data_IF_868546487832
#
_entry.id   IF_868546487832
#
_cell.length_a   1.000
_cell.length_b   1.000
_cell.length_c   1.000
_cell.angle_alpha   90.00
_cell.angle_beta   90.00
_cell.angle_gamma   90.00
#
_symmetry.space_group_name_H-M   'P 1'
#
loop_
_entity.id
_entity.type
_entity.pdbx_description
1 polymer ?
#
# COMPACT_ATOMS: atom_id res chain seq x y z
N UNK A 1 -14.27 15.58 -18.71
CA UNK A 1 -13.85 16.34 -18.13
C UNK A 1 -12.69 16.70 -17.59
N UNK A 2 -11.81 17.94 -17.83
CA UNK A 2 -10.25 17.81 -18.05
C UNK A 2 -9.27 18.22 -16.42
N UNK A 3 -8.12 17.87 -16.39
CA UNK A 3 -7.45 17.53 -15.64
C UNK A 3 -7.12 18.89 -14.94
N UNK A 4 -6.68 20.29 -16.19
CA UNK A 4 -6.65 21.59 -15.96
C UNK A 4 -7.53 22.54 -16.05
N UNK A 5 -7.10 23.28 -14.68
CA UNK A 5 -8.30 24.56 -14.59
C UNK A 5 -9.32 24.79 -15.53
N UNK A 6 -10.20 24.80 -15.85
CA UNK A 6 -11.08 25.33 -16.43
C UNK A 6 -11.16 26.31 -17.31
N UNK A 7 -10.33 27.54 -16.60
CA UNK A 7 -10.11 28.97 -17.52
C UNK A 7 -9.40 28.68 -18.80
N UNK A 8 -8.65 28.00 -18.61
CA UNK A 8 -6.98 27.34 -19.36
C UNK A 8 -8.38 26.71 -20.80
N UNK A 9 -9.05 25.90 -20.47
CA UNK A 9 -9.85 24.92 -21.21
C UNK A 9 -10.39 25.77 -22.04
N UNK A 10 -11.04 26.87 -21.62
CA UNK A 10 -11.79 27.63 -22.21
C UNK A 10 -11.44 28.43 -23.14
N UNK A 11 -10.20 29.20 -22.34
CA UNK A 11 -9.22 29.98 -23.78
C UNK A 11 -8.89 29.17 -24.59
N UNK A 12 -8.04 28.21 -24.69
CA UNK A 12 -8.37 27.49 -25.47
C UNK A 12 -9.17 27.06 -26.79
N UNK A 13 -10.50 26.17 -26.37
CA UNK A 13 -11.57 26.43 -26.95
C UNK A 13 -11.73 28.19 -27.92
N UNK A 14 -11.75 29.04 -27.24
CA UNK A 14 -11.57 30.17 -28.54
C UNK A 14 -10.86 30.48 -29.51
N UNK A 15 -9.36 29.17 -29.78
CA UNK A 15 -8.18 29.64 -30.68
C UNK A 15 -8.27 28.17 -31.22
N UNK A 16 -8.56 27.16 -30.47
CA UNK A 16 -8.44 25.73 -31.35
C UNK A 16 -9.85 25.55 -32.33
N UNK A 17 -9.56 25.03 -33.29
CA UNK A 17 -10.87 23.91 -33.69
C UNK A 17 -11.57 23.03 -33.24
N UNK A 18 -11.09 22.50 -32.36
CA UNK A 18 -11.35 20.91 -31.65
C UNK A 18 -10.17 21.02 -30.09
N UNK A 19 -10.78 20.20 -28.99
CA UNK A 19 -10.37 20.57 -27.91
C UNK A 19 -10.95 18.56 -27.12
N UNK A 20 -9.95 17.97 -27.00
CA UNK A 20 -10.17 16.55 -26.43
C UNK A 20 -9.19 15.96 -25.12
N UNK A 21 -10.01 15.58 -24.11
CA UNK A 21 -9.35 15.13 -23.14
C UNK A 21 -8.15 13.69 -23.75
N UNK A 22 -6.71 13.68 -23.75
CA UNK A 22 -6.11 13.13 -23.61
C UNK A 22 -5.37 12.56 -22.58
N UNK A 23 -5.89 12.44 -21.33
CA UNK A 23 -5.48 11.49 -20.17
C UNK A 23 -4.91 10.61 -20.41
N UNK A 24 -6.11 9.42 -21.19
CA UNK A 24 -5.85 8.47 -21.42
C UNK A 24 -4.52 7.73 -22.18
N UNK A 25 -4.15 8.60 -22.60
CA UNK A 25 -2.56 8.26 -23.38
C UNK A 25 -1.69 8.49 -22.15
N UNK A 26 -1.92 8.89 -20.94
CA UNK A 26 -0.84 9.18 -20.03
C UNK A 26 -0.97 7.05 -19.08
N UNK A 27 -2.63 7.66 -18.70
CA UNK A 27 -2.96 6.73 -17.55
C UNK A 27 -3.75 6.26 -17.67
N UNK A 28 -4.46 5.45 -18.95
CA UNK A 28 -5.69 4.62 -19.63
C UNK A 28 -5.00 3.54 -19.48
N UNK A 29 -5.77 2.62 -20.75
CA UNK A 29 -5.85 0.95 -20.37
C UNK A 29 -4.15 0.76 -21.37
N UNK A 30 -3.41 1.70 -22.08
CA UNK A 30 -2.56 1.43 -22.96
C UNK A 30 -1.73 2.92 -21.99
N UNK A 31 -1.85 2.67 -21.41
CA UNK A 31 -0.84 4.53 -21.14
C UNK A 31 0.40 4.66 -21.14
N UNK A 32 0.98 5.15 -21.25
CA UNK A 32 2.66 5.53 -21.75
C UNK A 32 3.72 5.53 -19.83
N UNK A 33 2.57 5.96 -19.21
CA UNK A 33 3.26 5.59 -17.31
C UNK A 33 2.93 4.40 -16.92
N UNK A 34 2.03 3.75 -17.45
CA UNK A 34 2.07 2.18 -16.43
C UNK A 34 2.89 1.12 -17.01
N UNK A 35 4.27 0.89 -17.35
CA UNK A 35 5.21 0.16 -17.71
C UNK A 35 6.31 0.72 -17.31
N UNK A 36 7.32 0.39 -16.24
CA UNK A 36 8.47 0.61 -15.97
C UNK A 36 9.59 0.09 -16.78
N UNK A 37 10.28 0.64 -17.02
CA UNK A 37 12.00 0.21 -17.79
C UNK A 37 12.43 -0.12 -16.28
N UNK A 38 13.94 -0.78 -16.35
CA UNK A 38 14.93 -1.11 -15.56
C UNK A 38 15.33 -0.20 -14.43
N UNK A 39 15.24 0.87 -15.00
CA UNK A 39 15.88 2.33 -14.34
C UNK A 39 14.62 2.93 -13.69
N UNK A 40 13.51 2.87 -13.92
CA UNK A 40 12.56 3.38 -13.45
C UNK A 40 12.47 2.60 -12.39
N UNK A 41 12.32 1.56 -12.78
CA UNK A 41 11.94 0.49 -11.32
C UNK A 41 13.19 0.70 -10.44
N UNK A 42 14.54 1.21 -10.33
CA UNK A 42 15.44 1.11 -9.96
C UNK A 42 14.66 2.50 -9.21
N UNK A 43 14.27 3.69 -9.49
CA UNK A 43 14.16 4.60 -9.11
C UNK A 43 12.95 4.46 -8.30
N UNK A 44 12.07 3.62 -8.47
CA UNK A 44 10.66 3.45 -7.41
C UNK A 44 11.48 2.91 -6.82
N UNK A 45 11.90 1.46 -6.76
CA UNK A 45 12.49 1.26 -5.84
C UNK A 45 13.05 2.01 -4.53
N UNK A 46 13.69 2.74 -4.51
CA UNK A 46 14.11 3.55 -3.09
C UNK A 46 13.67 4.62 -2.55
N UNK A 47 11.89 4.66 -3.18
CA UNK A 47 11.37 5.13 -2.38
C UNK A 47 10.11 4.71 -1.59
N UNK A 48 10.01 3.24 -2.92
CA UNK A 48 9.54 2.47 -1.70
C UNK A 48 9.92 1.52 -0.21
N UNK A 49 11.73 1.65 -0.76
CA UNK A 49 12.65 1.06 0.61
C UNK A 49 12.23 1.73 1.60
N UNK A 50 12.62 3.45 1.16
CA UNK A 50 12.38 4.63 1.79
C UNK A 50 11.42 4.83 3.18
N UNK A 51 9.93 4.74 2.49
CA UNK A 51 9.07 4.57 3.11
C UNK A 51 8.85 3.29 4.38
N UNK A 52 8.81 2.37 4.05
CA UNK A 52 8.69 1.01 4.41
C UNK A 52 10.44 1.23 5.89
N UNK A 53 11.39 1.57 5.28
CA UNK A 53 12.11 1.97 6.33
C UNK A 53 11.91 2.68 7.53
N UNK A 54 11.28 3.95 7.19
CA UNK A 54 10.81 4.97 8.20
C UNK A 54 9.29 4.17 8.88
N UNK A 55 8.56 3.72 7.97
CA UNK A 55 7.43 3.07 8.85
C UNK A 55 7.74 1.96 9.77
N UNK A 56 8.83 0.70 9.64
CA UNK A 56 9.65 0.12 10.46
C UNK A 56 10.03 1.03 12.02
N UNK A 57 11.25 1.70 11.45
CA UNK A 57 11.86 2.66 12.51
C UNK A 57 10.61 3.23 13.11
N UNK A 58 9.15 3.76 12.81
CA UNK A 58 7.84 4.30 13.80
C UNK A 58 7.75 2.92 14.24
N UNK A 59 7.15 2.16 13.63
CA UNK A 59 6.72 1.31 14.57
C UNK A 59 7.69 0.88 16.00
N UNK A 60 8.71 0.79 16.14
CA UNK A 60 9.83 0.07 16.18
C UNK A 60 10.41 1.43 17.73
N UNK A 61 9.48 2.42 17.35
CA UNK A 61 9.68 3.74 18.57
C UNK A 61 8.42 3.53 18.57
N UNK A 62 7.16 3.09 18.74
CA UNK A 62 6.39 3.38 19.54
C UNK A 62 6.37 3.18 21.10
N UNK A 63 5.55 4.19 21.52
CA UNK A 63 5.57 4.14 23.02
C UNK A 63 4.62 5.03 23.83
N UNK A 64 4.00 4.48 24.49
CA UNK A 64 2.69 5.27 25.44
C UNK A 64 3.14 6.80 25.53
N UNK A 65 2.32 7.92 25.52
CA UNK A 65 3.10 9.26 26.00
C UNK A 65 3.56 10.07 25.16
N UNK A 66 4.21 9.89 23.71
CA UNK A 66 4.46 10.76 22.39
C UNK A 66 3.92 10.45 21.64
N UNK A 67 3.85 11.58 21.27
CA UNK A 67 3.30 12.88 20.28
C UNK A 67 2.65 12.06 18.93
N UNK A 68 1.97 12.58 18.30
CA UNK A 68 1.89 12.22 16.82
C UNK A 68 2.91 13.03 15.89
N UNK A 69 2.94 14.30 16.48
CA UNK A 69 4.31 14.73 15.98
C UNK A 69 5.80 13.98 16.02
N UNK A 70 6.00 13.90 17.21
CA UNK A 70 7.43 12.53 17.55
C UNK A 70 7.40 12.14 16.86
N UNK A 71 6.49 11.03 16.67
CA UNK A 71 6.46 10.18 15.38
C UNK A 71 5.99 9.95 13.85
N UNK A 72 5.62 11.43 13.88
CA UNK A 72 5.33 11.66 12.12
C UNK A 72 6.96 12.17 12.02
N UNK A 73 7.66 12.68 12.36
CA UNK A 73 9.15 13.12 12.31
C UNK A 73 9.73 11.78 12.44
N UNK A 74 9.32 10.82 12.46
CA UNK A 74 10.55 9.85 11.93
C UNK A 74 10.13 9.06 10.83
N UNK A 75 8.82 9.44 10.12
CA UNK A 75 8.34 9.10 8.47
C UNK A 75 8.85 10.03 7.86
N UNK A 76 9.11 10.97 7.98
CA UNK A 76 9.88 12.24 7.21
C UNK A 76 11.08 12.07 7.11
N UNK A 77 12.02 11.69 6.01
CA UNK A 77 13.15 11.89 5.82
C UNK A 77 14.09 12.13 4.34
N UNK A 78 14.82 12.10 4.73
CA UNK A 78 16.22 12.58 3.68
C UNK A 78 15.78 13.57 2.53
N UNK A 79 14.89 14.44 3.39
CA UNK A 79 14.31 15.29 2.25
C UNK A 79 14.04 15.46 1.35
N UNK A 80 13.29 14.21 0.90
CA UNK A 80 12.24 14.08 0.33
C UNK A 80 10.88 14.35 0.37
N UNK A 81 10.41 15.02 -0.83
CA UNK A 81 9.31 15.50 -1.06
C UNK A 81 8.36 14.23 -1.01
N UNK A 82 7.09 14.35 -0.08
CA UNK A 82 6.14 13.33 -0.23
C UNK A 82 5.08 13.50 -0.79
N UNK A 83 4.45 12.35 -1.69
CA UNK A 83 3.28 12.13 -2.74
C UNK A 83 1.87 12.03 -2.47
N UNK A 84 2.37 11.62 -0.55
CA UNK A 84 0.73 12.14 0.24
C UNK A 84 1.01 12.73 1.78
N UNK A 85 0.01 13.23 2.16
CA UNK A 85 0.52 13.73 3.22
C UNK A 85 0.60 12.72 4.53
N UNK A 86 2.07 12.85 5.25
CA UNK A 86 2.44 11.85 6.19
C UNK A 86 1.18 11.91 7.10
N UNK A 87 0.40 10.61 7.82
CA UNK A 87 -0.22 10.71 8.65
C UNK A 87 0.23 9.77 9.66
N UNK A 88 0.21 10.22 10.61
CA UNK A 88 0.23 9.48 12.43
C UNK A 88 -0.72 10.16 12.74
N UNK A 89 -1.67 8.97 13.10
CA UNK A 89 -2.96 9.35 14.21
C UNK A 89 -3.37 8.80 15.04
N UNK A 90 -3.35 9.29 16.35
CA UNK A 90 -3.94 8.41 17.75
C UNK A 90 -5.39 8.00 17.98
N UNK A 91 -6.13 7.27 18.14
CA UNK A 91 -7.00 7.22 18.27
C UNK A 91 -8.20 7.56 16.97
N UNK A 92 -8.95 8.69 17.07
CA UNK A 92 -10.30 8.94 16.25
C UNK A 92 -9.20 9.64 15.05
N UNK A 93 -8.85 9.53 13.81
CA UNK A 93 -9.01 10.11 12.95
C UNK A 93 -9.65 11.81 12.14
N UNK A 94 -9.11 12.51 11.59
CA UNK A 94 -9.45 13.05 11.12
C UNK A 94 -10.50 14.58 12.34
N UNK A 95 -10.44 14.16 13.22
CA UNK A 95 -10.92 14.91 14.61
C UNK A 95 -11.25 16.44 14.14
N UNK A 96 -11.87 16.92 14.12
CA UNK A 96 -11.65 18.48 13.91
C UNK A 96 -11.25 19.16 12.59
N UNK A 97 -11.58 18.03 11.65
CA UNK A 97 -11.01 18.35 10.04
C UNK A 97 -9.36 18.93 10.25
N UNK A 98 -8.91 17.91 10.61
CA UNK A 98 -7.45 18.27 11.11
C UNK A 98 -6.50 16.90 9.85
N UNK A 99 -5.82 16.69 9.15
CA UNK A 99 -5.45 16.49 8.33
C UNK A 99 -3.61 15.87 9.01
N UNK A 100 -3.27 16.87 9.42
CA UNK A 100 -1.88 16.80 10.17
C UNK A 100 -1.74 15.67 11.36
N UNK A 101 -0.51 15.36 11.61
CA UNK A 101 -0.27 15.22 13.28
C UNK A 101 0.01 16.19 14.27
N UNK A 102 -0.28 16.04 15.10
CA UNK A 102 -0.77 16.99 16.23
C UNK A 102 0.50 16.61 17.39
N UNK A 103 0.14 17.33 18.56
CA UNK A 103 0.78 17.61 19.59
C UNK A 103 -0.48 16.12 20.82
N UNK A 104 -1.31 15.86 20.32
CA UNK A 104 -1.91 14.61 20.81
C UNK A 104 -1.11 13.40 20.61
N UNK A 105 -1.29 13.31 22.45
CA UNK A 105 -0.03 11.51 23.19
C UNK A 105 -1.10 10.01 23.04
N UNK A 106 -0.22 9.66 22.60
CA UNK A 106 -0.31 8.00 22.07
C UNK A 106 -0.99 7.44 23.73
N UNK A 107 -2.25 6.94 23.90
CA UNK A 107 -2.39 6.47 25.00
C UNK A 107 -2.56 5.13 24.72
N UNK A 108 -2.15 4.24 25.61
CA UNK A 108 -2.81 2.45 25.66
C UNK A 108 -4.23 1.62 24.97
N UNK A 109 -4.14 1.33 24.46
CA UNK A 109 -5.34 0.94 23.50
C UNK A 109 -5.74 1.42 22.48
N UNK A 110 -5.26 2.81 22.25
CA UNK A 110 -5.60 3.54 21.07
C UNK A 110 -5.39 2.69 19.83
N UNK A 111 -6.51 3.00 18.81
CA UNK A 111 -5.98 2.64 17.39
C UNK A 111 -5.05 3.61 16.82
N UNK A 112 -3.59 3.37 16.20
CA UNK A 112 -2.95 4.20 15.47
C UNK A 112 -3.12 4.05 13.77
N UNK A 113 -3.40 5.25 13.35
CA UNK A 113 -2.75 5.01 11.68
C UNK A 113 -1.55 5.60 11.45
N UNK A 114 -0.82 5.32 10.92
CA UNK A 114 0.39 5.64 10.23
C UNK A 114 0.94 5.73 8.73
N UNK A 115 0.79 7.22 7.59
CA UNK A 115 1.14 6.16 6.40
C UNK A 115 2.48 7.42 6.31
N UNK A 116 3.14 6.94 5.27
CA UNK A 116 4.14 7.42 4.98
C UNK A 116 4.54 7.57 3.10
N UNK A 117 4.82 8.37 1.69
CA UNK A 117 4.73 7.85 0.93
C UNK A 117 6.00 9.03 -0.16
N UNK A 118 6.31 8.13 -0.67
CA UNK A 118 7.60 8.73 -1.71
C UNK A 118 7.23 8.54 -2.67
N UNK A 119 8.42 9.48 -4.40
CA UNK A 119 7.84 8.97 -5.42
C UNK A 119 8.50 7.26 -5.37
N UNK A 120 7.19 6.88 -6.19
CA UNK A 120 7.34 5.01 -6.57
C UNK A 120 6.52 4.31 -5.48
N UNK A 121 5.81 5.38 -4.46
CA UNK A 121 4.99 4.49 -3.70
C UNK A 121 4.84 4.90 -1.98
N UNK A 122 4.07 4.13 -1.91
CA UNK A 122 3.98 4.60 -0.10
C UNK A 122 3.93 3.10 1.08
N UNK A 123 3.86 3.20 2.41
CA UNK A 123 4.23 2.65 3.44
C UNK A 123 2.68 2.86 4.49
N UNK A 124 2.06 1.99 4.75
CA UNK A 124 0.93 2.74 5.38
C UNK A 124 0.50 1.23 6.34
N UNK A 125 -0.30 1.56 7.88
CA UNK A 125 0.47 0.63 9.19
C UNK A 125 -0.58 1.08 10.17
N UNK A 126 -1.20 0.19 10.03
CA UNK A 126 -2.48 0.44 11.39
C UNK A 126 -2.57 -0.62 12.38
N UNK A 127 -3.24 -0.14 13.82
CA UNK A 127 -3.13 -1.28 14.47
C UNK A 127 -3.53 -1.17 15.65
N UNK A 128 -3.52 -1.70 17.07
CA UNK A 128 -3.95 -0.97 18.08
C UNK A 128 -2.83 -1.25 19.15
N UNK A 129 -2.59 0.35 19.45
CA UNK A 129 -0.98 0.45 20.49
C UNK A 129 -1.39 -0.42 21.87
N UNK A 130 -1.49 -1.09 21.80
CA UNK A 130 -1.36 -2.70 22.79
C UNK A 130 -0.21 -3.68 22.52
N UNK A 131 0.54 -4.44 23.59
CA UNK A 131 1.04 -5.64 23.73
C UNK A 131 0.48 -6.50 23.72
N UNK A 132 -1.10 -6.78 24.24
CA UNK A 132 -1.58 -8.16 24.51
C UNK A 132 -2.95 -8.09 24.19
N UNK A 133 -4.09 -9.23 23.52
CA UNK A 133 -5.28 -8.94 23.54
C UNK A 133 -6.42 -8.44 25.04
N UNK A 134 -5.74 -8.86 26.10
CA UNK A 134 -6.25 -8.37 27.33
C UNK A 134 -6.25 -7.02 27.34
N UNK A 135 -5.70 -6.11 26.79
CA UNK A 135 -5.18 -4.82 26.22
C UNK A 135 -6.50 -4.05 26.00
N UNK A 136 -6.99 -4.53 25.01
CA UNK A 136 -8.25 -3.98 23.90
C UNK A 136 -9.19 -4.07 24.85
N UNK A 137 -10.33 -3.01 24.55
CA UNK A 137 -11.45 -3.15 25.20
C UNK A 137 -12.27 -4.53 24.85
N UNK A 138 -13.37 -4.08 25.75
CA UNK A 138 -14.08 -5.74 25.49
C UNK A 138 -14.95 -6.11 24.62
N UNK A 139 -15.19 -4.33 23.58
CA UNK A 139 -16.12 -4.95 22.56
C UNK A 139 -15.01 -5.39 21.33
N UNK A 140 -13.40 -4.99 21.20
CA UNK A 140 -12.33 -4.75 20.56
C UNK A 140 -11.44 -5.87 20.92
N UNK A 141 -11.95 -7.18 21.41
CA UNK A 141 -10.82 -8.09 22.32
C UNK A 141 -10.90 -9.31 21.38
N UNK A 142 -11.80 -9.52 20.30
CA UNK A 142 -11.75 -10.19 19.15
C UNK A 142 -11.11 -9.69 17.65
N UNK A 143 -10.94 -8.45 17.69
CA UNK A 143 -9.90 -7.97 16.76
C UNK A 143 -9.01 -8.66 15.91
N UNK A 144 -8.33 -9.49 16.05
CA UNK A 144 -7.77 -10.42 15.26
C UNK A 144 -8.49 -11.22 14.34
N UNK A 145 -9.12 -12.11 15.35
CA UNK A 145 -10.09 -12.88 14.32
C UNK A 145 -11.34 -12.57 13.38
N UNK A 146 -12.01 -11.43 13.77
CA UNK A 146 -12.98 -10.63 12.93
C UNK A 146 -12.00 -9.62 11.98
N UNK A 147 -11.26 -9.22 12.44
CA UNK A 147 -10.39 -8.50 11.50
C UNK A 147 -9.01 -8.15 10.93
N UNK A 148 -8.23 -8.14 11.85
CA UNK A 148 -6.68 -8.30 11.50
C UNK A 148 -6.23 -10.28 10.68
N UNK A 149 -6.78 -10.78 11.24
CA UNK A 149 -6.57 -12.12 10.02
C UNK A 149 -7.51 -12.31 9.02
N UNK A 150 -9.00 -11.90 9.02
CA UNK A 150 -9.73 -12.29 7.41
C UNK A 150 -8.41 -11.24 6.36
N UNK A 151 -8.40 -9.92 6.57
CA UNK A 151 -7.44 -8.84 5.94
C UNK A 151 -6.13 -10.08 6.05
N UNK A 152 -5.81 -10.33 6.46
CA UNK A 152 -4.29 -10.33 6.22
C UNK A 152 -3.80 -11.98 5.18
N UNK A 153 -5.29 -12.62 5.49
CA UNK A 153 -5.74 -14.18 4.87
C UNK A 153 -5.79 -13.32 3.10
N UNK A 154 -6.32 -11.88 3.15
CA UNK A 154 -7.03 -11.37 1.75
C UNK A 154 -4.92 -10.45 1.49
N UNK A 155 -4.12 -10.45 1.60
CA UNK A 155 -3.53 -9.85 1.28
C UNK A 155 -2.37 -11.02 1.22
N UNK A 156 -2.37 -12.13 1.54
CA UNK A 156 -1.73 -13.19 1.11
C UNK A 156 -2.41 -13.85 -0.37
N UNK A 157 -3.74 -13.65 -0.23
CA UNK A 157 -4.41 -14.49 -0.98
C UNK A 157 -4.47 -13.29 -2.59
N UNK A 158 -4.45 -12.01 -2.10
CA UNK A 158 -3.96 -11.04 -3.26
C UNK A 158 -2.62 -11.12 -3.96
N UNK A 159 -1.70 -11.78 -2.99
CA UNK A 159 0.22 -11.82 -3.60
C UNK A 159 0.37 -13.04 -3.66
N UNK A 160 -0.34 -14.31 -3.76
CA UNK A 160 0.05 -15.70 -4.33
C UNK A 160 -0.93 -15.77 -5.35
N UNK A 161 -1.68 -15.00 -6.10
CA UNK A 161 -2.66 -14.93 -7.08
C UNK A 161 -2.42 -13.95 -7.94
N UNK A 162 -1.50 -12.71 -8.29
CA UNK A 162 -1.27 -11.72 -8.88
C UNK A 162 -0.18 -12.20 -9.69
N UNK A 163 -0.59 -12.12 -10.61
CA UNK A 163 0.73 -12.53 -12.12
C UNK A 163 0.33 -11.56 -13.63
N UNK A 164 1.07 -12.05 -14.57
CA UNK A 164 1.53 -11.15 -15.39
C UNK A 164 0.13 -11.92 -16.19
N UNK A 165 -0.85 -11.20 -16.94
CA UNK A 165 -1.85 -11.14 -18.36
C UNK A 165 -3.17 -11.99 -17.39
N UNK A 166 -3.32 -11.68 -16.14
CA UNK A 166 -4.42 -11.98 -15.12
C UNK A 166 -5.33 -10.59 -15.58
N UNK A 167 -6.66 -10.67 -15.77
CA UNK A 167 -7.23 -9.26 -15.90
C UNK A 167 -7.43 -8.84 -14.44
N UNK A 168 -7.61 -7.57 -14.12
CA UNK A 168 -8.28 -7.06 -13.07
C UNK A 168 -9.51 -6.82 -11.96
N UNK A 169 -10.56 -7.37 -13.05
CA UNK A 169 -11.29 -8.14 -12.60
C UNK A 169 -11.53 -9.52 -11.77
N UNK A 170 -10.63 -10.53 -12.22
CA UNK A 170 -10.39 -11.42 -11.81
C UNK A 170 -9.89 -11.36 -10.46
N UNK A 171 -8.87 -10.33 -10.41
CA UNK A 171 -8.20 -10.02 -8.67
C UNK A 171 -9.12 -9.38 -8.12
N UNK A 172 -9.97 -8.64 -8.27
CA UNK A 172 -11.47 -8.31 -7.76
C UNK A 172 -11.86 -9.09 -7.14
N UNK A 173 -12.18 -9.78 -8.57
CA UNK A 173 -13.30 -10.53 -7.69
C UNK A 173 -12.93 -12.06 -6.77
N UNK A 174 -11.37 -12.29 -6.90
CA UNK A 174 -10.49 -13.19 -5.81
C UNK A 174 -10.89 -12.68 -4.49
N UNK A 175 -10.72 -11.38 -4.31
CA UNK A 175 -10.87 -10.67 -3.28
C UNK A 175 -12.18 -10.53 -2.55
N UNK A 176 -12.78 -9.99 -3.20
CA UNK A 176 -14.42 -10.07 -2.84
C UNK A 176 -14.52 -11.45 -2.85
N UNK A 177 -13.79 -12.59 -3.27
CA UNK A 177 -14.85 -13.82 -2.86
C UNK A 177 -13.66 -13.99 -1.14
N UNK A 178 -13.02 -13.92 -1.18
CA UNK A 178 -11.64 -14.42 0.43
C UNK A 178 -11.96 -13.11 1.71
N UNK A 179 -12.49 -12.13 0.99
CA UNK A 179 -13.12 -10.57 1.47
C UNK A 179 -14.38 -9.86 1.54
N UNK A 180 -15.42 -10.41 1.54
CA UNK A 180 -16.93 -10.54 0.99
C UNK A 180 -17.15 -8.44 1.10
N UNK A 181 -16.67 -8.26 0.02
CA UNK A 181 -17.55 -6.14 0.41
C UNK A 181 -18.37 -6.32 1.23
N UNK A 182 -19.61 -7.10 0.84
CA UNK A 182 -20.88 -6.95 1.62
C UNK A 182 -20.63 -7.51 2.94
N UNK A 183 -19.81 -7.69 3.25
CA UNK A 183 -19.25 -8.82 4.74
C UNK A 183 -18.51 -7.05 5.54
N UNK A 184 -17.44 -6.54 4.95
CA UNK A 184 -16.15 -6.04 5.21
C UNK A 184 -15.91 -4.67 4.97
N UNK A 185 -17.18 -4.57 3.44
CA UNK A 185 -17.35 -3.11 3.69
C UNK A 185 -16.25 -2.03 2.76
N UNK A 186 -15.25 -2.81 2.44
CA UNK A 186 -14.14 -2.01 1.61
C UNK A 186 -14.79 -1.02 0.64
N UNK A 187 -13.78 0.06 0.41
CA UNK A 187 -14.31 1.06 -0.54
C UNK A 187 -13.47 1.44 -1.42
N UNK A 188 -12.47 1.21 -1.44
CA UNK A 188 -11.33 1.27 -2.75
C UNK A 188 -11.36 0.33 -3.46
N UNK A 189 -10.93 0.42 -4.48
CA UNK A 189 -10.30 -0.85 -5.58
C UNK A 189 -8.71 -1.35 -5.09
N UNK A 190 -9.05 -2.84 -5.27
CA UNK A 190 -8.04 -3.75 -3.96
C UNK A 190 -6.51 -3.69 -5.04
N UNK A 191 -6.34 -2.81 -4.80
CA UNK A 191 -4.76 -2.13 -5.38
C UNK A 191 -4.95 -0.80 -6.54
N UNK A 192 -3.76 -0.53 -7.00
CA UNK A 192 -3.62 0.69 -7.90
C UNK A 192 -1.96 0.65 -8.60
N UNK A 193 -1.66 1.04 -9.45
CA UNK A 193 -0.45 1.38 -9.69
C UNK A 193 -0.07 2.81 -9.22
N UNK A 194 1.17 3.10 -9.01
CA UNK A 194 2.05 4.19 -8.49
C UNK A 194 2.97 4.06 -8.85
N UNK A 195 3.70 5.35 -9.58
CA UNK A 195 5.00 5.67 -10.11
C UNK A 195 5.43 7.05 -8.94
N UNK A 196 5.30 8.27 -9.94
CA UNK A 196 5.85 9.66 -9.34
C UNK A 196 4.66 10.15 -7.59
N UNK A 197 3.69 9.65 -8.56
CA UNK A 197 2.26 9.76 -7.46
C UNK A 197 1.99 8.62 -7.00
N UNK A 198 1.38 8.72 -5.38
CA UNK A 198 0.98 7.38 -4.84
C UNK A 198 -0.03 7.00 -6.16
N UNK A 199 -1.31 7.42 -6.10
CA UNK A 199 -2.38 6.84 -6.77
C UNK A 199 -2.21 7.20 -7.95
N UNK A 200 -2.18 6.62 -9.18
CA UNK A 200 -1.22 6.77 -10.32
C UNK A 200 -2.70 6.55 -11.55
N UNK A 201 -3.24 5.07 -11.57
CA UNK A 201 -4.52 4.88 -11.68
C UNK A 201 -4.77 3.32 -11.52
N UNK A 202 -5.84 2.68 -11.88
CA UNK A 202 -6.08 1.20 -11.30
C UNK A 202 -6.91 0.37 -12.16
N UNK A 203 -6.05 -0.45 -12.42
CA UNK A 203 -6.37 -1.75 -13.37
C UNK A 203 -7.17 -2.35 -12.83
N UNK A 204 -7.32 -2.48 -10.99
CA UNK A 204 -8.46 -3.71 -10.70
C UNK A 204 -9.47 -2.90 -10.19
N UNK A 205 -10.52 -2.88 -11.20
CA UNK A 205 -11.61 -3.20 -10.08
C UNK A 205 -12.96 -3.99 -11.22
N UNK A 206 -14.11 -4.17 -10.55
CA UNK A 206 -14.99 -4.55 -10.74
C UNK A 206 -15.43 -5.47 -11.74
N UNK A 207 -15.59 -4.28 -13.16
CA UNK A 207 -15.79 -5.15 -14.29
C UNK A 207 -14.77 -4.47 -15.21
N UNK A 208 -13.77 -4.93 -15.02
CA UNK A 208 -12.07 -4.48 -15.29
C UNK A 208 -12.31 -5.48 -16.50
N UNK A 209 -11.62 -4.81 -17.65
CA UNK A 209 -11.23 -5.22 -18.91
C UNK A 209 -9.49 -5.42 -19.23
N UNK A 210 -9.02 -4.88 -18.26
CA UNK A 210 -7.52 -4.20 -18.16
C UNK A 210 -6.93 -5.67 -18.06
N UNK A 211 -5.17 -5.80 -18.03
CA UNK A 211 -4.62 -6.47 -18.12
C UNK A 211 -3.67 -6.71 -17.42
N UNK A 212 -3.37 -7.06 -16.37
CA UNK A 212 -2.09 -7.15 -15.58
C UNK A 212 -0.93 -7.03 -15.99
N UNK A 213 -0.16 -6.30 -16.55
CA UNK A 213 1.67 -6.68 -17.54
C UNK A 213 2.08 -6.09 -16.35
N UNK A 214 3.57 -7.13 -17.31
CA UNK A 214 5.23 -6.79 -16.70
C UNK A 214 5.53 -5.15 -16.92
N UNK A 215 6.23 -4.99 -15.82
CA UNK A 215 6.47 -3.82 -15.61
C UNK A 215 5.71 -2.90 -14.65
N UNK A 216 4.60 -3.40 -14.57
CA UNK A 216 3.84 -2.72 -13.55
C UNK A 216 4.24 -2.18 -11.94
N UNK A 217 3.94 -1.06 -11.66
CA UNK A 217 4.14 -1.15 -9.86
C UNK A 217 3.01 -1.48 -9.12
N UNK A 218 2.49 -1.95 -8.87
CA UNK A 218 1.43 -1.99 -7.78
C UNK A 218 1.48 -2.23 -6.07
N UNK A 219 0.41 -1.29 -5.71
CA UNK A 219 0.36 -0.67 -4.06
C UNK A 219 -0.42 -1.91 -3.77
N UNK A 220 -0.61 -2.76 -2.48
CA UNK A 220 -1.25 -3.38 -2.06
C UNK A 220 -2.15 -2.06 -1.39
N UNK A 221 -3.65 -2.05 -1.85
CA UNK A 221 -4.63 -0.96 -0.65
C UNK A 221 -5.77 -1.95 -1.21
N UNK A 222 -5.92 -2.10 0.35
CA UNK A 222 -7.63 -3.47 0.34
C UNK A 222 -7.57 -2.42 2.02
N UNK A 223 -8.43 -2.02 2.47
CA UNK A 223 -9.29 -0.97 3.15
C UNK A 223 -10.90 -1.48 3.58
N UNK A 224 -10.38 -2.61 4.27
CA UNK A 224 -11.58 -3.43 5.35
C UNK A 224 -12.25 -2.21 6.06
N UNK A 225 -13.65 -2.03 6.44
CA UNK A 225 -14.34 -1.63 7.80
C UNK A 225 -15.07 -2.38 8.01
N UNK A 226 -14.67 -2.90 9.27
CA UNK A 226 -15.61 -3.49 10.38
C UNK A 226 -16.13 -2.47 11.43
N UNK A 227 -17.57 -2.52 11.52
CA UNK A 227 -18.00 -1.32 12.67
C UNK A 227 -17.63 -1.75 13.92
N UNK A 228 -17.35 -0.88 14.97
CA UNK A 228 -16.83 -0.85 16.43
C UNK A 228 -15.33 -1.03 16.26
N UNK A 229 -14.17 -1.63 15.00
CA UNK A 229 -13.00 -2.00 15.10
C UNK A 229 -12.22 -0.79 14.33
N UNK A 230 -11.16 -0.61 14.88
CA UNK A 230 -10.03 0.25 13.86
C UNK A 230 -10.15 -0.72 12.29
N UNK A 231 -9.69 -0.06 11.56
CA UNK A 231 -9.38 -0.68 9.99
C UNK A 231 -7.83 -1.23 10.09
N UNK A 232 -7.38 -2.25 9.82
CA UNK A 232 -6.60 -3.03 9.44
C UNK A 232 -5.69 -2.49 7.82
N UNK A 233 -4.37 -2.54 8.58
CA UNK A 233 -3.72 -2.09 6.83
C UNK A 233 -2.23 -2.79 7.21
N UNK A 234 -1.74 -2.64 5.90
CA UNK A 234 0.03 -3.45 5.91
C UNK A 234 0.09 -3.22 3.82
N UNK A 235 -0.22 -1.78 4.21
CA UNK A 235 0.13 -1.92 2.08
C UNK A 235 1.55 -1.59 1.97
N UNK A 236 1.89 -2.04 1.17
CA UNK A 236 3.72 -1.67 0.59
C UNK A 236 3.05 -2.16 -1.44
N UNK A 237 4.42 -1.50 -2.04
CA UNK A 237 4.41 -1.43 -3.18
C UNK A 237 4.92 -3.19 -3.95
N UNK A 238 4.58 -3.93 -4.92
CA UNK A 238 5.24 -4.93 -5.89
C UNK A 238 4.99 -3.81 -7.13
N UNK A 239 6.45 -5.18 -7.56
CA UNK A 239 6.77 -4.98 -8.82
C UNK A 239 6.09 -6.15 -9.78
N UNK A 240 5.03 -6.31 -10.75
CA UNK A 240 4.96 -7.42 -11.71
C UNK A 240 5.72 -7.31 -12.73
N UNK A 241 6.98 -8.36 -12.90
CA UNK A 241 7.69 -8.95 -13.57
C UNK A 241 8.07 -10.03 -14.05
N UNK A 242 6.99 -10.60 -15.31
CA UNK A 242 7.55 -11.90 -15.78
C UNK A 242 9.14 -12.40 -16.52
N UNK A 243 9.54 -13.68 -16.89
CA UNK A 243 10.97 -14.41 -17.15
C UNK A 243 11.98 -12.98 -17.81
N UNK A 244 11.15 -12.40 -18.84
CA UNK A 244 12.19 -11.56 -19.20
C UNK A 244 12.46 -10.05 -18.64
N UNK A 245 11.64 -9.82 -18.10
CA UNK A 245 12.09 -8.56 -17.32
C UNK A 245 12.74 -8.99 -15.99
N UNK A 246 12.89 -9.63 -15.62
CA UNK A 246 13.24 -10.45 -14.50
C UNK A 246 14.57 -10.77 -15.27
N UNK A 247 15.11 -11.48 -16.23
CA UNK A 247 16.40 -11.62 -16.58
C UNK A 247 16.91 -10.50 -16.99
N UNK A 248 16.28 -9.27 -17.50
CA UNK A 248 16.95 -8.00 -17.52
C UNK A 248 17.30 -7.57 -16.34
N UNK A 249 16.49 -7.32 -15.58
CA UNK A 249 17.16 -7.13 -14.06
C UNK A 249 18.34 -7.43 -13.45
N UNK A 250 18.30 -8.66 -13.56
CA UNK A 250 19.67 -9.42 -13.08
C UNK A 250 20.83 -9.09 -13.89
N UNK A 251 20.55 -8.66 -14.96
CA UNK A 251 21.79 -8.95 -16.14
C UNK A 251 22.33 -7.41 -15.88
N UNK A 252 20.94 -6.17 -15.38
CA UNK A 252 21.43 -4.76 -15.90
C UNK A 252 21.88 -4.19 -14.10
N UNK A 253 21.15 -4.97 -13.01
CA UNK A 253 20.80 -4.56 -11.23
C UNK A 253 20.67 -5.85 -11.29
N UNK A 254 22.06 -6.60 -11.19
CA UNK A 254 22.04 -7.86 -10.16
C UNK A 254 21.74 -7.39 -8.26
N UNK A 255 22.16 -6.38 -7.76
CA UNK A 255 21.66 -5.91 -6.84
C UNK A 255 20.66 -5.75 -6.05
N UNK A 256 19.34 -4.96 -6.86
CA UNK A 256 18.22 -5.02 -6.83
C UNK A 256 17.38 -6.32 -7.43
N UNK A 257 18.13 -7.63 -8.26
CA UNK A 257 17.21 -8.41 -8.34
C UNK A 257 17.92 -9.76 -6.74
N UNK A 258 19.09 -9.43 -6.31
CA UNK A 258 19.16 -10.35 -5.08
C UNK A 258 18.35 -9.76 -4.05
N UNK A 259 17.98 -8.26 -3.71
CA UNK A 259 17.31 -7.51 -2.78
C UNK A 259 15.75 -8.21 -2.64
N UNK A 260 14.82 -9.01 -4.24
CA UNK A 260 13.59 -9.25 -4.35
C UNK A 260 13.62 -10.35 -3.98
N UNK A 261 15.00 -11.25 -4.30
CA UNK A 261 15.30 -12.43 -3.94
C UNK A 261 15.18 -12.71 -2.21
N UNK A 262 16.00 -12.02 -1.51
CA UNK A 262 16.00 -11.94 0.07
C UNK A 262 14.61 -11.68 0.79
N UNK A 263 13.98 -10.64 -0.43
CA UNK A 263 12.55 -10.50 0.46
C UNK A 263 11.28 -11.55 0.06
N UNK A 264 11.56 -11.98 -0.60
CA UNK A 264 10.85 -13.16 -1.57
C UNK A 264 10.74 -14.27 -0.23
N UNK A 265 12.48 -14.64 0.30
CA UNK A 265 12.75 -15.96 0.74
C UNK A 265 12.31 -15.48 2.54
N UNK A 266 12.68 -13.98 3.02
CA UNK A 266 11.56 -13.76 3.72
C UNK A 266 9.86 -13.54 4.13
N UNK A 267 9.80 -13.62 3.01
CA UNK A 267 7.76 -13.57 3.02
C UNK A 267 7.45 -15.03 3.00
N UNK A 268 8.05 -16.03 2.39
CA UNK A 268 8.05 -17.13 2.48
C UNK A 268 8.30 -17.87 3.72
N UNK A 269 9.72 -17.78 3.91
CA UNK A 269 9.90 -18.52 5.00
C UNK A 269 9.23 -17.83 6.90
N UNK A 270 8.67 -16.93 6.68
CA UNK A 270 8.34 -15.98 7.77
C UNK A 270 6.89 -15.64 7.94
N UNK A 271 6.64 -15.20 6.72
CA UNK A 271 5.07 -15.10 6.72
C UNK A 271 4.61 -16.01 6.10
N UNK A 272 4.73 -16.88 5.59
CA UNK A 272 3.98 -18.07 4.95
C UNK A 272 3.44 -18.05 4.08
N UNK A 273 3.93 -17.01 3.07
CA UNK A 273 3.34 -16.62 1.63
C UNK A 273 3.79 -17.00 0.54
N UNK A 274 3.20 -17.88 -0.08
CA UNK A 274 4.25 -18.05 -1.75
C UNK A 274 3.88 -17.49 -2.88
N UNK A 275 4.77 -16.39 -2.70
CA UNK A 275 4.61 -15.62 -3.71
C UNK A 275 4.61 -15.69 -5.33
N UNK A 276 3.60 -15.34 -6.37
CA UNK A 276 3.60 -16.06 -7.66
C UNK A 276 4.97 -15.29 -8.01
N UNK A 277 5.40 -16.28 -9.04
CA UNK A 277 6.50 -16.17 -9.47
C UNK A 277 7.39 -14.61 -10.43
N UNK A 278 6.02 -14.07 -10.63
CA UNK A 278 6.21 -12.54 -11.40
C UNK A 278 5.77 -11.66 -10.45
N UNK A 279 5.81 -12.09 -9.06
CA UNK A 279 5.92 -11.01 -7.99
C UNK A 279 7.37 -10.26 -7.39
N UNK A 280 8.08 -9.30 -7.83
CA UNK A 280 8.84 -8.31 -6.98
C UNK A 280 8.83 -7.94 -6.18
N UNK A 281 8.70 -7.91 -4.75
CA UNK A 281 9.00 -7.00 -3.96
C UNK A 281 9.66 -5.83 -3.28
N UNK A 282 8.88 -5.15 -3.44
CA UNK A 282 10.16 -3.66 -3.59
C UNK A 282 10.59 -3.16 -2.53
N UNK A 283 10.04 -3.58 -1.22
CA UNK A 283 10.30 -3.39 0.28
C UNK A 283 10.66 -4.67 0.93
N UNK A 284 11.48 -4.02 1.97
CA UNK A 284 11.42 -5.21 3.05
C UNK A 284 9.98 -5.59 4.26
N UNK A 285 9.00 -4.68 4.12
CA UNK A 285 7.56 -4.64 4.74
C UNK A 285 6.70 -5.11 3.59
N UNK A 286 6.52 -5.79 2.72
CA UNK A 286 5.81 -6.15 1.53
C UNK A 286 5.07 -7.31 2.47
N UNK A 287 3.51 -7.28 2.57
CA UNK A 287 2.69 -8.43 3.90
C UNK A 287 2.92 -8.31 5.47
N UNK A 288 4.07 -7.37 5.77
CA UNK A 288 4.72 -7.41 7.71
C UNK A 288 3.50 -6.94 7.90
N UNK A 289 2.92 -7.42 9.11
CA UNK A 289 1.65 -6.88 9.78
C UNK A 289 1.64 -7.58 11.01
N UNK A 290 2.18 -6.37 12.14
CA UNK A 290 1.76 -6.11 13.63
C UNK A 290 0.52 -6.04 14.38
N UNK A 291 -0.75 -6.11 14.07
CA UNK A 291 -1.83 -6.01 14.76
C UNK A 291 -1.74 -5.34 15.96
N UNK A 292 -1.03 -5.79 16.93
CA UNK A 292 -0.42 -5.05 17.99
C UNK A 292 0.84 -4.56 18.40
N UNK A 293 0.53 -2.84 18.59
CA UNK A 293 1.88 -2.33 17.65
C UNK A 293 3.09 -2.41 18.85
N UNK A 294 2.98 -2.64 19.96
CA UNK A 294 3.53 -2.63 21.05
C UNK A 294 4.20 -4.26 20.96
N UNK A 295 3.78 -5.23 20.77
CA UNK A 295 4.36 -6.34 20.39
C UNK A 295 5.07 -6.25 19.68
N UNK A 296 6.55 -6.11 19.83
CA UNK A 296 7.35 -6.28 19.10
C UNK A 296 8.21 -7.46 18.40
N UNK A 297 7.98 -8.63 19.12
CA UNK A 297 8.24 -9.78 19.14
C UNK A 297 7.48 -10.71 18.28
N UNK A 298 6.43 -10.28 17.16
CA UNK A 298 5.12 -10.56 17.02
C UNK A 298 4.42 -9.92 15.67
N UNK A 299 4.36 -10.40 14.68
CA UNK A 299 3.61 -10.04 13.63
C UNK A 299 2.70 -11.46 13.03
N UNK A 300 1.67 -11.78 12.16
CA UNK A 300 0.79 -12.30 11.98
C UNK A 300 1.48 -13.23 10.45
N UNK A 301 1.54 -14.27 10.68
CA UNK A 301 1.97 -14.89 9.34
C UNK A 301 0.91 -16.21 9.25
N UNK A 302 1.04 -16.67 8.19
CA UNK A 302 -0.15 -18.23 7.84
C UNK A 302 0.90 -19.32 8.02
N UNK A 303 0.13 -20.05 8.90
CA UNK A 303 0.82 -21.69 9.30
C UNK A 303 -0.06 -22.69 8.46
N UNK A 304 0.44 -23.60 7.72
CA UNK A 304 -0.74 -24.91 7.32
C UNK A 304 -0.48 -25.50 8.13
#
# INVERSE_FOLDING_TARGET
MFDVPHYIVEAIKTIALSVSNATNIMIGEVGVRRINTVDEIRHYEYGQVLAASNMLRTLDSLQIGKTEIEMASILESEGQRNNVVTIFSTGKRFAKANLYPSMKKMILGDAISMTVGYKGGLSSRTGYLVSDKNQLSETESDYIEKVAAPYFNAVRTWLENIHVGMSGKELYSIIDWCLPKKIYRWSLNPGHLAADEEWLCSPIYKDSNESLESGMILQIDIIPSVEGYSKPCCENGILLANEQLRERIKNQDYEMWRRFETRRQYIKEKLGIELHEDVCPLSNMVAYYRPFLLDKGKALSIID
#
